data_IF_883842960144
#
_entry.id   IF_883842960144
#
_cell.length_a   1.000
_cell.length_b   1.000
_cell.length_c   1.000
_cell.angle_alpha   90.00
_cell.angle_beta   90.00
_cell.angle_gamma   90.00
#
_symmetry.space_group_name_H-M   'P 1'
#
loop_
_entity.id
_entity.type
_entity.pdbx_description
1 polymer ?
#
# COMPACT_ATOMS: atom_id res chain seq x y z
N UNK A 1 -26.44 36.46 54.34
CA UNK A 1 -24.85 35.45 53.86
C UNK A 1 -24.49 35.04 55.17
N UNK A 2 -24.53 33.81 55.26
CA UNK A 2 -24.37 32.50 55.69
C UNK A 2 -22.88 33.15 56.70
N UNK A 3 -22.73 32.80 57.72
CA UNK A 3 -21.53 31.66 58.84
C UNK A 3 -22.30 30.71 59.86
N UNK A 4 -21.60 29.61 59.66
CA UNK A 4 -22.13 28.44 60.21
C UNK A 4 -21.28 28.08 61.48
N UNK A 5 -21.91 27.22 62.59
CA UNK A 5 -21.59 27.09 64.03
C UNK A 5 -20.87 26.19 63.67
N UNK A 6 -19.55 25.83 64.76
CA UNK A 6 -18.36 25.12 65.86
C UNK A 6 -18.48 23.28 65.02
N UNK A 7 -17.82 22.75 65.46
CA UNK A 7 -17.14 21.47 65.76
C UNK A 7 -18.05 20.02 66.12
N UNK A 8 -17.36 18.84 65.72
CA UNK A 8 -17.23 17.79 66.18
C UNK A 8 -16.57 16.52 65.77
N UNK A 9 -15.16 16.20 66.22
CA UNK A 9 -15.09 14.80 65.53
C UNK A 9 -15.38 13.49 66.39
N UNK A 10 -15.54 12.37 65.96
CA UNK A 10 -15.17 11.40 65.93
C UNK A 10 -15.50 10.17 65.10
N UNK A 11 -15.69 8.92 64.37
CA UNK A 11 -15.02 8.17 65.22
C UNK A 11 -15.34 6.82 65.18
N UNK A 12 -14.92 5.65 64.17
CA UNK A 12 -15.02 4.35 63.69
C UNK A 12 -15.73 3.84 62.24
N UNK A 13 -15.55 3.07 62.06
CA UNK A 13 -14.68 1.26 62.63
C UNK A 13 -14.97 0.39 61.43
N UNK A 14 -14.49 0.06 61.02
CA UNK A 14 -14.64 -1.66 59.90
C UNK A 14 -15.19 -2.30 58.40
N UNK A 15 -14.65 -2.59 57.77
CA UNK A 15 -15.41 -3.69 56.55
C UNK A 15 -14.92 -3.64 55.24
N UNK A 16 -13.28 -3.96 55.32
CA UNK A 16 -12.64 -5.00 54.35
C UNK A 16 -13.28 -5.87 53.49
N UNK A 17 -14.29 -6.20 53.15
CA UNK A 17 -14.16 -7.09 52.52
C UNK A 17 -13.93 -7.41 50.82
N UNK A 18 -12.59 -8.54 50.77
CA UNK A 18 -11.68 -8.37 50.06
C UNK A 18 -12.72 -10.07 49.27
N UNK A 19 -13.60 -9.35 47.76
CA UNK A 19 -14.04 -10.58 47.35
C UNK A 19 -13.36 -10.94 46.23
N UNK A 20 -12.66 -12.42 46.44
CA UNK A 20 -11.44 -12.47 45.66
C UNK A 20 -12.17 -13.90 44.60
N UNK A 21 -12.39 -13.05 43.72
CA UNK A 21 -12.64 -13.03 41.81
C UNK A 21 -11.75 -13.92 41.25
N UNK A 22 -11.31 -15.27 40.91
CA UNK A 22 -10.46 -15.65 40.33
C UNK A 22 -10.41 -15.59 38.96
N UNK A 23 -9.42 -14.41 38.67
CA UNK A 23 -9.81 -14.24 36.71
C UNK A 23 -8.94 -15.37 36.57
N UNK A 24 -9.50 -16.50 35.50
CA UNK A 24 -8.84 -17.26 34.43
C UNK A 24 -8.42 -16.10 33.37
N UNK A 25 -7.10 -15.68 33.20
CA UNK A 25 -7.12 -15.53 31.59
C UNK A 25 -7.34 -16.40 30.68
N UNK A 26 -7.97 -16.13 29.93
CA UNK A 26 -8.27 -17.05 28.25
C UNK A 26 -7.25 -16.31 27.60
N UNK A 27 -5.97 -16.67 27.62
CA UNK A 27 -5.34 -16.99 26.62
C UNK A 27 -5.37 -16.22 25.27
N UNK A 28 -6.23 -15.34 24.57
CA UNK A 28 -6.39 -14.79 23.16
C UNK A 28 -4.94 -14.89 22.42
N UNK A 29 -5.05 -16.37 21.49
CA UNK A 29 -4.13 -15.97 20.78
C UNK A 29 -4.76 -15.43 19.69
N UNK A 30 -4.86 -14.30 19.70
CA UNK A 30 -4.63 -13.17 18.33
C UNK A 30 -3.80 -13.44 17.74
N UNK A 31 -3.66 -14.36 16.24
CA UNK A 31 -3.04 -14.27 15.41
C UNK A 31 -2.81 -12.45 14.60
N UNK A 32 -1.49 -12.14 14.85
CA UNK A 32 -1.17 -10.85 14.32
C UNK A 32 -1.20 -10.78 13.09
N UNK A 33 -2.45 -10.65 11.76
CA UNK A 33 -2.10 -10.88 10.74
C UNK A 33 -1.01 -9.75 10.41
N UNK A 34 -0.10 -9.74 9.93
CA UNK A 34 1.26 -8.76 9.35
C UNK A 34 0.24 -7.80 8.40
N UNK A 35 0.24 -7.09 8.45
CA UNK A 35 -0.34 -5.98 7.76
C UNK A 35 -0.12 -6.28 5.98
N UNK A 36 -0.48 -6.87 5.55
CA UNK A 36 0.21 -6.69 4.10
C UNK A 36 0.37 -5.22 3.35
N UNK A 37 1.84 -5.18 2.94
CA UNK A 37 1.93 -3.71 2.80
C UNK A 37 1.33 -3.74 1.18
N UNK A 38 0.34 -3.09 0.85
CA UNK A 38 -0.19 -2.59 -0.70
C UNK A 38 1.33 -2.24 -1.12
N UNK A 39 1.34 -3.07 -2.52
CA UNK A 39 2.23 -3.11 -3.35
C UNK A 39 1.72 -1.61 -4.23
N UNK A 40 2.62 -1.09 -4.85
CA UNK A 40 2.66 0.80 -5.25
C UNK A 40 3.16 0.72 -6.55
N UNK A 41 2.34 1.21 -7.24
CA UNK A 41 2.89 2.15 -8.41
C UNK A 41 3.56 3.60 -8.81
N UNK A 42 4.71 3.76 -8.20
CA UNK A 42 5.00 4.76 -8.27
C UNK A 42 6.39 5.11 -9.23
N UNK A 43 6.11 6.39 -10.48
CA UNK A 43 6.99 6.76 -11.32
C UNK A 43 8.08 7.57 -10.83
N UNK A 44 9.42 7.41 -11.69
CA UNK A 44 10.37 7.88 -11.14
C UNK A 44 10.87 9.39 -11.91
N UNK A 45 11.51 9.98 -10.78
CA UNK A 45 11.80 11.50 -11.13
C UNK A 45 13.13 11.38 -11.86
N UNK A 46 13.48 10.62 -13.12
CA UNK A 46 14.59 10.41 -13.72
C UNK A 46 14.18 10.89 -14.92
N UNK A 47 13.24 12.19 -15.53
CA UNK A 47 12.92 12.85 -16.65
C UNK A 47 12.41 11.97 -17.96
N UNK A 48 12.10 10.33 -17.79
CA UNK A 48 11.48 9.62 -18.73
C UNK A 48 10.08 9.85 -18.65
N UNK A 49 9.55 10.75 -17.58
CA UNK A 49 8.36 11.46 -17.69
C UNK A 49 7.17 10.04 -17.49
N UNK A 50 7.24 9.58 -17.12
CA UNK A 50 6.21 8.12 -16.69
C UNK A 50 5.23 9.11 -15.85
N UNK A 51 3.56 8.83 -16.41
CA UNK A 51 2.42 9.32 -15.47
C UNK A 51 1.63 7.72 -15.45
N UNK A 52 1.43 7.76 -13.72
CA UNK A 52 0.13 6.68 -13.33
C UNK A 52 -0.73 7.79 -12.75
N UNK A 53 -1.90 7.29 -13.17
CA UNK A 53 -3.12 7.59 -12.48
C UNK A 53 -4.00 6.23 -12.39
N UNK A 54 -4.91 7.28 -11.58
CA UNK A 54 -5.97 5.71 -10.90
C UNK A 54 -7.07 5.83 -11.96
N UNK A 55 -7.31 4.52 -12.30
CA UNK A 55 -8.43 4.57 -13.37
C UNK A 55 -9.96 4.33 -12.61
N UNK A 56 -10.52 3.17 -13.00
CA UNK A 56 -11.47 2.54 -12.20
C UNK A 56 -11.28 1.30 -11.81
N UNK A 57 -11.92 1.05 -10.40
CA UNK A 57 -11.79 -0.47 -10.05
C UNK A 57 -10.48 -0.85 -9.28
N UNK A 58 -9.50 -0.06 -9.01
CA UNK A 58 -8.69 -0.49 -8.76
C UNK A 58 -7.35 -0.89 -9.65
N UNK A 59 -7.73 0.22 -11.08
CA UNK A 59 -7.03 0.11 -12.14
C UNK A 59 -5.82 1.35 -12.10
N UNK A 60 -4.75 1.07 -12.30
CA UNK A 60 -3.37 2.00 -12.43
C UNK A 60 -3.21 2.18 -14.21
N UNK A 61 -3.77 3.89 -14.38
CA UNK A 61 -3.58 3.74 -15.86
C UNK A 61 -1.76 4.09 -16.47
N UNK A 62 -0.96 3.66 -17.05
CA UNK A 62 0.06 3.87 -17.07
C UNK A 62 0.38 4.74 -18.41
N UNK A 63 1.05 6.61 -18.46
CA UNK A 63 1.20 6.93 -19.82
C UNK A 63 1.99 8.33 -19.51
N UNK A 64 2.32 8.67 -20.70
CA UNK A 64 3.24 9.35 -20.82
C UNK A 64 4.70 8.49 -21.21
N UNK A 65 5.97 8.95 -20.83
CA UNK A 65 7.17 8.07 -20.74
C UNK A 65 7.45 8.74 -22.48
N UNK A 66 9.17 8.16 -22.61
CA UNK A 66 9.76 8.56 -23.40
C UNK A 66 9.65 7.82 -25.11
N UNK A 67 9.56 8.15 -25.92
CA UNK A 67 9.26 7.26 -27.22
C UNK A 67 10.61 8.03 -27.96
N UNK A 68 11.00 6.80 -28.58
CA UNK A 68 12.35 6.69 -29.33
C UNK A 68 11.86 5.73 -30.70
N UNK A 69 11.50 6.31 -31.78
CA UNK A 69 10.72 5.39 -32.77
C UNK A 69 9.95 4.88 -32.46
N UNK A 70 9.95 2.96 -32.72
CA UNK A 70 8.80 2.16 -31.89
C UNK A 70 8.96 1.74 -30.89
N UNK A 71 9.75 2.43 -29.82
CA UNK A 71 9.98 1.66 -28.08
C UNK A 71 9.57 2.90 -27.52
N UNK A 72 8.63 3.17 -26.32
CA UNK A 72 8.16 3.64 -25.08
C UNK A 72 8.97 3.28 -24.36
N UNK A 73 9.27 4.33 -23.74
CA UNK A 73 9.93 3.96 -22.13
C UNK A 73 9.30 4.25 -21.23
N UNK A 74 9.09 3.66 -20.14
CA UNK A 74 8.82 3.67 -18.83
C UNK A 74 9.37 3.75 -17.24
N UNK A 75 9.66 4.70 -16.72
CA UNK A 75 10.45 4.24 -15.16
C UNK A 75 10.09 4.59 -14.02
N UNK A 76 10.00 3.51 -13.42
CA UNK A 76 9.29 3.42 -11.99
C UNK A 76 10.49 3.17 -10.89
N UNK A 77 9.89 4.71 -9.59
CA UNK A 77 10.40 4.24 -8.15
C UNK A 77 10.08 2.68 -7.60
N UNK A 78 8.98 2.59 -7.92
CA UNK A 78 8.22 1.25 -7.32
C UNK A 78 7.22 1.02 -8.62
N UNK A 79 6.97 -0.53 -8.66
CA UNK A 79 6.06 -1.19 -9.74
C UNK A 79 5.43 -2.55 -8.96
N UNK A 80 4.59 -3.00 -8.51
CA UNK A 80 4.06 -3.49 -7.79
C UNK A 80 2.37 -3.77 -7.82
N UNK A 81 1.94 -5.32 -7.88
CA UNK A 81 0.32 -5.23 -8.21
C UNK A 81 0.00 -6.11 -6.87
N UNK A 82 -1.37 -5.57 -6.11
CA UNK A 82 -1.77 -6.50 -5.20
C UNK A 82 -3.21 -7.25 -5.84
N UNK A 83 -3.09 -7.76 -5.30
CA UNK A 83 -4.70 -8.95 -5.81
C UNK A 83 -5.87 -8.23 -6.75
N UNK A 84 -6.55 -7.98 -7.40
CA UNK A 84 -7.60 -7.13 -8.19
C UNK A 84 -6.95 -5.84 -9.02
N UNK A 85 -6.17 -5.62 -8.28
CA UNK A 85 -5.27 -4.42 -8.95
C UNK A 85 -4.91 -4.61 -10.47
N UNK A 86 -4.97 -3.44 -11.81
CA UNK A 86 -4.83 -3.99 -12.89
C UNK A 86 -3.92 -2.76 -13.51
N UNK A 87 -2.45 -2.58 -14.19
CA UNK A 87 -1.78 -2.09 -14.76
C UNK A 87 -2.27 -1.83 -16.12
N UNK A 88 -2.91 -0.95 -16.64
CA UNK A 88 -2.72 -0.84 -18.01
C UNK A 88 -1.70 0.11 -18.54
N UNK A 89 -1.19 -0.30 -19.60
CA UNK A 89 -0.38 0.62 -20.42
C UNK A 89 -0.90 1.26 -21.61
N UNK A 90 -0.95 2.50 -21.32
CA UNK A 90 -1.67 3.13 -22.86
C UNK A 90 -0.05 3.58 -23.63
N UNK A 91 -0.73 2.95 -25.06
CA UNK A 91 0.42 3.91 -26.11
C UNK A 91 -0.02 3.52 -27.09
N UNK A 92 0.22 3.96 -28.10
CA UNK A 92 -0.34 4.34 -29.61
C UNK A 92 -0.19 3.04 -30.54
N UNK A 93 -1.03 2.78 -31.50
CA UNK A 93 -1.18 1.42 -32.46
C UNK A 93 0.35 1.36 -33.02
N UNK A 94 0.60 2.69 -33.29
CA UNK A 94 2.40 2.37 -34.10
C UNK A 94 3.77 1.95 -32.95
N UNK A 95 3.69 1.75 -31.55
CA UNK A 95 4.76 1.18 -30.78
C UNK A 95 4.19 0.00 -30.90
N UNK A 96 5.47 -0.44 -30.97
CA UNK A 96 5.85 -1.87 -31.33
C UNK A 96 6.45 -2.78 -29.77
N UNK A 97 6.92 -1.56 -28.76
CA UNK A 97 7.31 -2.03 -27.70
C UNK A 97 7.89 -1.42 -26.64
N UNK A 98 7.01 -1.55 -25.51
CA UNK A 98 7.05 -0.75 -24.26
C UNK A 98 7.99 -1.26 -23.13
N UNK A 99 8.89 -0.53 -22.70
CA UNK A 99 10.25 -1.11 -21.70
C UNK A 99 10.12 -0.05 -20.44
N UNK A 100 9.59 -0.90 -19.25
CA UNK A 100 9.69 -0.27 -18.28
C UNK A 100 10.36 -0.99 -17.08
N UNK A 101 11.23 0.18 -17.01
CA UNK A 101 12.10 -0.30 -15.62
C UNK A 101 11.88 0.04 -14.38
N UNK A 102 12.58 -0.34 -13.19
CA UNK A 102 12.30 -0.37 -11.94
C UNK A 102 13.52 0.44 -11.55
N UNK A 103 13.65 1.37 -10.75
CA UNK A 103 14.96 1.69 -10.26
C UNK A 103 15.25 2.07 -8.80
N UNK A 104 14.19 1.79 -7.97
CA UNK A 104 13.74 1.76 -6.29
C UNK A 104 14.64 1.37 -5.50
N UNK A 105 15.27 -0.02 -5.95
CA UNK A 105 15.58 -0.75 -5.22
C UNK A 105 14.61 -2.11 -4.52
N UNK A 106 13.51 -2.14 -4.12
CA UNK A 106 12.52 -2.73 -4.30
C UNK A 106 12.23 -3.71 -4.81
N UNK A 107 12.51 -5.11 -4.82
CA UNK A 107 11.19 -6.49 -5.64
C UNK A 107 9.79 -6.07 -6.02
N UNK A 108 9.89 -6.12 -7.62
CA UNK A 108 8.38 -5.70 -7.60
C UNK A 108 6.98 -7.38 -7.26
N UNK A 109 6.52 -7.20 -6.38
CA UNK A 109 5.88 -8.54 -6.19
C UNK A 109 4.44 -7.90 -7.28
N UNK A 110 3.91 -9.12 -8.28
CA UNK A 110 2.47 -8.89 -9.25
C UNK A 110 1.67 -10.04 -9.01
N UNK A 111 0.85 -9.56 -8.00
CA UNK A 111 -0.49 -10.27 -7.71
C UNK A 111 -1.36 -9.41 -8.58
N UNK A 112 -1.44 -9.63 -9.79
CA UNK A 112 -2.39 -8.73 -10.10
C UNK A 112 -1.97 -8.97 -11.53
N UNK A 113 -3.05 -7.67 -12.34
CA UNK A 113 -3.15 -8.38 -14.02
C UNK A 113 -2.27 -6.87 -14.21
N UNK A 114 -1.69 -7.27 -15.54
CA UNK A 114 -0.83 -6.31 -16.67
C UNK A 114 -1.17 -6.34 -17.71
N UNK A 115 -1.77 -5.10 -18.57
CA UNK A 115 -2.32 -5.71 -19.92
C UNK A 115 -1.86 -4.09 -20.70
N UNK A 116 -2.28 -4.29 -22.05
CA UNK A 116 -2.00 -2.94 -22.84
C UNK A 116 -3.30 -2.56 -23.09
N UNK A 117 -3.63 -1.39 -23.52
CA UNK A 117 -4.74 -0.62 -24.17
C UNK A 117 -4.29 0.01 -25.47
N UNK A 118 -5.28 0.47 -26.29
CA UNK A 118 -4.84 0.93 -27.70
C UNK A 118 -3.41 0.21 -28.54
N UNK A 119 -2.76 -0.81 -27.87
CA UNK A 119 -1.64 -1.04 -28.66
C UNK A 119 -1.19 -2.90 -28.62
N UNK A 120 -0.49 -3.55 -29.48
CA UNK A 120 -0.52 -4.99 -29.78
C UNK A 120 0.95 -5.11 -29.26
N UNK A 121 1.56 -3.85 -28.81
CA UNK A 121 3.02 -3.58 -28.49
C UNK A 121 3.21 -5.11 -27.25
N UNK A 122 5.14 -5.12 -27.83
CA UNK A 122 5.45 -6.30 -26.42
C UNK A 122 6.21 -5.39 -25.37
N UNK A 123 5.36 -6.43 -24.03
CA UNK A 123 5.98 -5.58 -22.55
C UNK A 123 6.84 -6.18 -22.11
N UNK A 124 7.98 -5.13 -21.70
CA UNK A 124 8.87 -5.55 -21.37
C UNK A 124 9.51 -5.00 -19.97
N UNK A 125 9.67 -5.64 -18.76
CA UNK A 125 9.73 -4.89 -17.44
C UNK A 125 11.13 -5.48 -16.84
N UNK A 126 11.79 -4.64 -16.33
CA UNK A 126 12.98 -5.05 -15.98
C UNK A 126 13.27 -4.16 -14.61
N UNK A 127 13.33 -5.56 -13.59
CA UNK A 127 13.86 -4.77 -11.96
C UNK A 127 15.07 -5.37 -11.96
N UNK A 128 16.11 -5.14 -11.29
CA UNK A 128 17.54 -5.64 -10.87
C UNK A 128 17.31 -6.18 -9.49
N UNK A 129 16.39 -6.00 -8.35
CA UNK A 129 15.89 -6.52 -7.25
C UNK A 129 14.75 -7.76 -7.40
N UNK A 130 14.76 -8.03 -9.21
CA UNK A 130 13.86 -9.24 -9.32
C UNK A 130 12.00 -8.79 -9.22
N UNK A 131 11.36 -9.63 -10.12
CA UNK A 131 10.12 -9.40 -10.46
C UNK A 131 9.68 -10.99 -9.53
N UNK A 132 8.57 -11.11 -9.13
CA UNK A 132 8.38 -12.24 -8.40
C UNK A 132 6.30 -12.12 -8.47
N UNK A 133 6.01 -13.13 -9.72
CA UNK A 133 4.26 -13.46 -10.00
C UNK A 133 3.68 -14.56 -8.95
#
# INVERSE_FOLDING_TARGET
MNRLINKSLAGGKYGWVYSLVASTLMYFNGGFASPAFAQSIIPAQDGVGTIVSPGNNQQFNIQGGTQAGQNLFHSFQQFGLTQGQIATFMAQPDIQNILGRVVGGDPSIINGLIQLSNSTANLYLVNPAGILF
#
